data_IF_078697292551
#
_entry.id   IF_078697292551
#
_cell.length_a   1.000
_cell.length_b   1.000
_cell.length_c   1.000
_cell.angle_alpha   90.00
_cell.angle_beta   90.00
_cell.angle_gamma   90.00
#
_symmetry.space_group_name_H-M   'P 1'
#
loop_
_entity.id
_entity.type
_entity.pdbx_description
1 polymer ?
#
# COMPACT_ATOMS: atom_id res chain seq x y z
N UNK A 1 14.75 8.18 5.20
CA UNK A 1 15.56 8.28 6.78
C UNK A 1 15.01 7.21 7.57
N UNK A 2 15.11 6.60 7.97
CA UNK A 2 14.17 6.23 9.18
C UNK A 2 14.32 7.54 10.58
N UNK A 3 13.20 7.32 11.33
CA UNK A 3 12.72 7.94 12.22
C UNK A 3 12.65 7.10 13.55
N UNK A 4 13.47 7.12 14.63
CA UNK A 4 13.44 6.61 15.39
C UNK A 4 12.77 7.06 16.73
N UNK A 5 12.48 8.39 16.80
CA UNK A 5 11.47 8.63 18.47
C UNK A 5 10.28 8.99 17.72
N UNK A 6 9.27 9.16 19.03
CA UNK A 6 8.34 9.50 18.30
C UNK A 6 7.35 9.09 17.27
N UNK A 7 6.81 7.95 16.71
CA UNK A 7 7.25 7.30 15.44
C UNK A 7 5.70 7.35 15.36
N UNK A 8 4.97 7.24 16.19
CA UNK A 8 3.49 7.58 15.91
C UNK A 8 2.92 9.33 15.90
N UNK A 9 3.32 9.80 16.08
CA UNK A 9 3.50 11.01 16.55
C UNK A 9 3.30 12.24 14.87
N UNK A 10 2.62 13.15 14.74
CA UNK A 10 2.12 13.99 13.83
C UNK A 10 3.32 14.67 13.18
N UNK A 11 4.28 14.91 14.47
CA UNK A 11 5.55 15.69 14.08
C UNK A 11 6.70 15.05 13.13
N UNK A 12 6.56 13.79 13.45
CA UNK A 12 7.77 12.78 13.03
C UNK A 12 7.07 12.35 11.45
N UNK A 13 5.77 12.24 11.61
CA UNK A 13 5.42 11.82 9.97
C UNK A 13 5.61 13.40 9.26
N UNK A 14 5.45 14.54 9.63
CA UNK A 14 5.56 15.82 8.94
C UNK A 14 6.87 15.90 8.84
N UNK A 15 7.51 15.27 9.83
CA UNK A 15 9.20 15.89 9.14
C UNK A 15 9.77 14.58 7.99
N UNK A 16 9.35 13.52 8.25
CA UNK A 16 10.14 12.57 7.76
C UNK A 16 9.05 12.83 5.93
N UNK A 17 7.82 13.50 5.61
CA UNK A 17 7.09 13.73 4.59
C UNK A 17 8.36 14.68 3.89
N UNK A 18 8.84 15.41 4.68
CA UNK A 18 9.53 17.04 4.09
C UNK A 18 11.09 16.41 3.69
N UNK A 19 11.51 14.88 4.47
CA UNK A 19 13.03 14.58 3.84
C UNK A 19 12.38 13.99 2.47
N UNK A 20 11.40 12.91 2.02
CA UNK A 20 11.44 12.66 1.21
C UNK A 20 10.66 13.54 0.05
N UNK A 21 9.94 14.59 0.29
CA UNK A 21 9.76 15.61 -0.70
C UNK A 21 10.89 16.45 -0.96
N UNK A 22 11.89 16.88 -0.54
CA UNK A 22 13.65 17.07 -0.57
C UNK A 22 14.19 15.94 -1.68
N UNK A 23 13.69 14.55 -1.75
CA UNK A 23 14.24 13.54 -2.41
C UNK A 23 13.60 13.36 -3.58
N UNK A 24 12.49 14.15 -3.79
CA UNK A 24 11.27 14.13 -4.57
C UNK A 24 11.88 14.85 -5.98
N UNK A 25 12.45 15.90 -5.47
CA UNK A 25 13.52 17.38 -6.31
C UNK A 25 11.61 17.70 -7.52
N UNK A 26 10.69 17.45 -7.15
CA UNK A 26 9.74 17.87 -7.72
C UNK A 26 9.37 17.50 -8.97
N UNK A 27 10.00 16.11 -8.84
CA UNK A 27 9.39 14.75 -9.94
C UNK A 27 7.70 15.11 -9.61
N UNK A 28 7.30 15.16 -11.21
CA UNK A 28 5.83 14.48 -11.45
C UNK A 28 5.27 13.57 -12.14
N UNK A 29 4.15 13.04 -12.32
CA UNK A 29 3.53 11.66 -12.77
C UNK A 29 3.47 11.17 -11.78
N UNK A 30 3.09 9.29 -11.64
CA UNK A 30 2.34 8.72 -10.86
C UNK A 30 3.57 7.96 -10.75
N UNK A 31 3.31 8.49 -8.52
CA UNK A 31 4.79 8.45 -8.01
C UNK A 31 4.03 7.52 -6.93
N UNK A 32 5.01 6.30 -6.50
CA UNK A 32 4.46 5.50 -5.56
C UNK A 32 4.89 6.61 -4.32
N UNK A 33 4.17 6.59 -2.99
CA UNK A 33 4.38 6.53 -2.07
C UNK A 33 5.56 7.09 -1.17
N UNK A 34 5.60 8.11 -0.43
CA UNK A 34 6.89 8.55 0.68
C UNK A 34 6.66 7.38 1.71
N UNK A 35 6.09 6.43 1.78
CA UNK A 35 5.76 5.63 2.69
C UNK A 35 5.59 4.22 2.11
N UNK A 36 5.35 2.81 3.09
CA UNK A 36 4.90 1.79 3.07
C UNK A 36 3.19 1.64 2.98
N UNK A 37 2.46 1.87 1.36
CA UNK A 37 1.51 1.86 1.36
C UNK A 37 0.77 0.45 2.06
N UNK A 38 -0.51 1.08 3.01
CA UNK A 38 -1.14 -0.28 2.62
C UNK A 38 -2.28 -0.86 1.59
N UNK A 39 -1.37 -2.01 1.73
CA UNK A 39 -2.30 -2.75 0.35
C UNK A 39 -3.32 -4.05 0.32
N UNK A 40 -4.34 -4.01 -0.56
CA UNK A 40 -4.74 -5.45 -0.67
C UNK A 40 -3.87 -6.34 -0.92
N UNK A 41 -3.81 -7.24 0.08
CA UNK A 41 -3.32 -8.78 -0.41
C UNK A 41 -3.78 -10.07 0.26
N UNK A 42 -3.65 -11.40 -0.58
CA UNK A 42 -4.41 -12.68 -0.76
C UNK A 42 -3.79 -13.04 0.49
N UNK A 43 -2.42 -12.81 0.98
CA UNK A 43 -1.34 -13.06 2.68
C UNK A 43 -2.24 -12.57 3.87
N UNK A 44 -3.76 -11.52 3.95
CA UNK A 44 -4.12 -11.35 5.22
C UNK A 44 -5.09 -12.55 5.22
N UNK A 45 -6.36 -12.95 4.22
CA UNK A 45 -6.57 -14.22 4.30
C UNK A 45 -6.40 -15.24 4.54
N UNK A 46 -4.87 -15.69 4.60
CA UNK A 46 -4.08 -16.87 5.04
C UNK A 46 -3.04 -16.60 5.81
N UNK A 47 -3.23 -15.68 6.85
CA UNK A 47 -2.67 -15.59 8.14
C UNK A 47 -3.16 -16.21 8.77
N UNK A 48 -3.08 -17.22 9.71
CA UNK A 48 -3.88 -17.74 10.53
C UNK A 48 -3.92 -16.56 12.06
N UNK A 49 -3.40 -15.87 11.78
CA UNK A 49 -3.51 -14.43 12.99
C UNK A 49 -4.44 -13.84 12.76
N UNK A 50 -5.40 -13.07 13.50
CA UNK A 50 -6.31 -11.99 13.29
C UNK A 50 -5.52 -10.35 13.27
N UNK A 51 -6.62 -9.88 12.59
CA UNK A 51 -6.05 -8.33 12.46
C UNK A 51 -5.18 -8.09 12.26
N UNK A 52 -4.18 -8.41 10.73
CA UNK A 52 -3.24 -8.37 9.95
C UNK A 52 -3.40 -7.25 9.30
N UNK A 53 -2.50 -6.14 9.19
CA UNK A 53 -2.30 -5.28 7.73
C UNK A 53 -1.22 -5.72 6.96
N UNK A 54 -1.07 -5.62 5.72
CA UNK A 54 -0.36 -5.74 4.50
C UNK A 54 0.29 -4.43 4.07
N UNK A 55 1.47 -4.53 4.06
CA UNK A 55 2.05 -3.00 3.80
C UNK A 55 2.91 -3.64 2.72
N UNK A 56 3.41 -2.75 1.75
CA UNK A 56 4.23 -2.97 0.76
C UNK A 56 4.55 -1.39 0.18
N UNK A 57 5.97 -1.39 -0.59
CA UNK A 57 6.21 -0.43 -1.10
C UNK A 57 7.43 0.34 -0.30
N UNK A 58 7.77 1.96 -0.69
CA UNK A 58 8.45 2.68 0.08
C UNK A 58 9.98 2.26 -1.12
N UNK A 59 9.70 2.60 -2.34
CA UNK A 59 10.46 2.31 -3.30
C UNK A 59 11.88 2.72 -3.63
N UNK A 60 12.85 2.43 -3.76
CA UNK A 60 14.41 3.00 -4.51
C UNK A 60 13.64 3.82 -5.66
N UNK A 61 14.88 4.67 -6.16
CA UNK A 61 14.39 5.16 -7.53
C UNK A 61 15.03 4.15 -8.29
N UNK A 62 15.09 3.16 -8.22
CA UNK A 62 15.38 2.16 -9.31
C UNK A 62 13.97 1.03 -8.85
N UNK A 63 12.65 1.35 -8.22
CA UNK A 63 12.11 0.83 -8.29
C UNK A 63 11.68 -0.37 -7.88
N UNK A 64 13.14 -0.83 -7.15
CA UNK A 64 12.99 -1.71 -5.52
C UNK A 64 12.29 -1.57 -4.49
N UNK A 65 11.32 -2.22 -4.11
CA UNK A 65 10.79 -2.14 -2.55
C UNK A 65 11.90 -2.21 -1.37
N UNK A 66 11.74 -1.11 -0.95
CA UNK A 66 12.32 -1.42 0.56
C UNK A 66 11.72 -2.19 1.73
N UNK A 67 10.74 -2.03 1.78
CA UNK A 67 9.76 -2.80 2.08
C UNK A 67 8.80 -3.81 1.32
N UNK A 68 9.64 -5.00 1.20
CA UNK A 68 8.70 -6.16 0.67
C UNK A 68 7.52 -6.30 1.25
N UNK A 69 5.95 -7.28 0.60
CA UNK A 69 4.95 -7.52 1.04
C UNK A 69 4.84 -8.18 2.27
N UNK A 70 4.51 -7.37 3.84
CA UNK A 70 4.39 -7.99 5.02
C UNK A 70 3.12 -7.99 5.47
N UNK A 71 3.07 -8.84 6.47
CA UNK A 71 1.59 -9.20 7.10
C UNK A 71 1.80 -9.06 8.68
N UNK A 72 2.63 -8.93 9.29
CA UNK A 72 3.22 -8.83 10.59
C UNK A 72 2.80 -8.25 11.73
N UNK A 73 2.66 -6.75 11.05
CA UNK A 73 2.09 -5.84 11.85
C UNK A 73 0.20 -6.50 12.37
N UNK A 74 -0.32 -5.68 13.27
CA UNK A 74 -2.06 -5.46 13.42
C UNK A 74 -2.09 -4.65 13.25
N UNK A 75 -3.53 -4.32 12.61
CA UNK A 75 -4.24 -3.74 11.63
C UNK A 75 -4.53 -1.73 12.76
N UNK A 76 -4.07 -1.81 13.85
CA UNK A 76 -4.29 -0.62 14.53
C UNK A 76 -2.52 -0.43 14.79
N UNK A 77 -1.80 -1.08 14.52
CA UNK A 77 0.14 -0.58 14.32
C UNK A 77 0.06 0.93 13.78
N UNK A 78 0.38 1.46 13.97
CA UNK A 78 0.87 3.04 13.25
C UNK A 78 2.51 3.25 13.62
N UNK A 79 3.03 3.50 12.36
CA UNK A 79 4.49 4.36 12.41
C UNK A 79 4.35 5.49 11.32
N UNK A 80 5.40 6.49 11.29
CA UNK A 80 5.53 7.49 10.27
C UNK A 80 5.34 7.09 8.97
N UNK A 81 6.52 5.98 9.10
CA UNK A 81 6.81 5.37 7.80
C UNK A 81 5.14 4.30 7.10
N UNK A 82 4.17 4.32 7.21
CA UNK A 82 2.68 4.02 6.72
C UNK A 82 1.77 4.89 6.22
N UNK A 83 1.27 4.95 4.98
CA UNK A 83 0.51 5.48 4.02
C UNK A 83 -0.29 5.18 3.64
N UNK A 84 -1.79 5.52 4.02
CA UNK A 84 -3.04 5.14 2.75
C UNK A 84 -3.17 5.99 1.97
N UNK A 85 -3.44 5.48 0.49
CA UNK A 85 -3.64 5.77 -0.30
C UNK A 85 -5.16 5.61 -1.16
N UNK A 86 -6.09 6.26 -1.16
CA UNK A 86 -7.17 6.13 -1.18
C UNK A 86 -7.05 5.73 -2.84
N UNK A 87 -7.96 4.50 -3.35
CA UNK A 87 -7.86 4.46 -4.77
C UNK A 87 -9.78 4.53 -5.18
N UNK A 88 -9.85 5.14 -6.34
CA UNK A 88 -11.47 5.23 -6.52
C UNK A 88 -11.76 3.96 -7.23
N UNK A 89 -12.88 3.70 -6.57
CA UNK A 89 -13.28 2.17 -7.05
C UNK A 89 -14.03 1.65 -8.13
N UNK A 90 -14.31 2.98 -8.84
CA UNK A 90 -14.10 2.08 -10.71
C UNK A 90 -12.79 2.06 -10.97
N UNK A 91 -12.72 1.50 -12.07
CA UNK A 91 -11.53 1.46 -12.98
C UNK A 91 -11.96 1.17 -14.37
N UNK A 92 -11.11 1.64 -15.10
CA UNK A 92 -11.49 1.65 -16.55
C UNK A 92 -11.20 0.29 -17.11
N UNK A 93 -11.58 -0.78 -18.06
CA UNK A 93 -10.72 -1.60 -18.52
C UNK A 93 -11.12 -1.91 -19.65
N UNK A 94 -10.44 -1.36 -20.60
CA UNK A 94 -10.58 -1.13 -22.10
C UNK A 94 -12.07 -0.23 -22.51
N UNK A 95 -11.86 0.83 -22.06
CA UNK A 95 -12.29 1.91 -21.99
C UNK A 95 -14.33 1.87 -21.66
N UNK A 96 -14.35 0.53 -20.55
CA UNK A 96 -15.44 0.34 -19.62
C UNK A 96 -15.15 0.84 -18.68
N UNK A 97 -16.37 1.05 -17.81
CA UNK A 97 -15.98 1.33 -16.55
C UNK A 97 -16.45 0.04 -15.51
N UNK A 98 -15.53 -0.20 -14.50
CA UNK A 98 -16.02 -1.60 -13.82
C UNK A 98 -15.85 -1.04 -11.87
N UNK A 99 -16.49 -1.93 -11.21
CA UNK A 99 -16.02 -1.86 -9.78
C UNK A 99 -14.80 -2.80 -10.00
N UNK A 100 -13.77 -2.05 -9.22
CA UNK A 100 -12.09 -2.96 -9.28
C UNK A 100 -12.48 -4.26 -7.89
N UNK A 101 -13.94 -4.10 -7.35
CA UNK A 101 -13.79 -5.32 -6.35
C UNK A 101 -14.46 -6.91 -7.83
N UNK A 102 -15.12 -6.76 -8.67
CA UNK A 102 -15.49 -7.09 -9.69
C UNK A 102 -14.63 -7.79 -10.55
N UNK A 103 -13.25 -7.00 -10.87
CA UNK A 103 -12.16 -7.06 -11.68
C UNK A 103 -11.50 -8.12 -10.24
N UNK A 104 -10.98 -7.96 -9.22
CA UNK A 104 -10.39 -8.83 -9.28
C UNK A 104 -10.95 -10.26 -8.88
N UNK A 105 -12.51 -10.05 -8.74
CA UNK A 105 -12.79 -11.55 -8.53
C UNK A 105 -13.11 -12.31 -9.76
N UNK A 106 -12.54 -11.57 -11.08
CA UNK A 106 -12.32 -11.87 -12.17
C UNK A 106 -11.08 -13.17 -12.52
N UNK A 107 -11.35 -14.45 -13.17
CA UNK A 107 -10.30 -14.94 -12.95
C UNK A 107 -8.83 -14.58 -14.05
N UNK A 108 -9.36 -13.80 -14.90
CA UNK A 108 -8.18 -13.51 -15.70
C UNK A 108 -8.22 -11.75 -16.02
N UNK A 109 -9.22 -11.20 -15.35
CA UNK A 109 -8.98 -9.14 -14.93
C UNK A 109 -8.11 -9.32 -13.66
N UNK A 110 -8.31 -10.18 -12.85
CA UNK A 110 -7.57 -10.23 -11.32
C UNK A 110 -6.07 -9.88 -11.43
N UNK A 111 -5.36 -10.12 -12.31
CA UNK A 111 -3.95 -10.16 -12.82
C UNK A 111 -3.41 -8.49 -13.47
N UNK A 112 -4.58 -7.79 -13.76
CA UNK A 112 -4.45 -5.93 -13.92
C UNK A 112 -4.00 -5.57 -12.67
N UNK A 113 -4.72 -6.10 -11.55
CA UNK A 113 -4.53 -5.51 -10.36
C UNK A 113 -3.64 -6.66 -9.38
N UNK A 114 -2.80 -7.43 -9.23
CA UNK A 114 -2.54 -8.54 -8.65
C UNK A 114 -1.67 -9.73 -9.10
N UNK A 115 -0.18 -9.50 -8.69
CA UNK A 115 0.48 -10.22 -8.91
C UNK A 115 1.13 -11.13 -8.27
N UNK A 116 0.03 -11.46 -6.89
CA UNK A 116 0.43 -12.41 -6.18
C UNK A 116 -0.01 -13.86 -6.88
N UNK A 117 0.28 -14.86 -5.83
CA UNK A 117 -0.25 -16.47 -6.52
C UNK A 117 -1.78 -16.64 -6.30
N UNK A 118 -2.19 -15.90 -5.09
CA UNK A 118 -3.65 -15.54 -4.85
C UNK A 118 -4.32 -14.59 -4.71
N UNK A 119 -5.07 -13.66 -5.34
CA UNK A 119 -5.82 -12.41 -5.78
C UNK A 119 -7.27 -12.51 -4.70
N UNK A 120 -7.34 -12.62 -3.61
CA UNK A 120 -8.30 -12.40 -2.66
C UNK A 120 -8.47 -10.67 -2.93
N UNK A 121 -9.77 -10.04 -2.85
CA UNK A 121 -9.85 -9.39 -2.19
C UNK A 121 -10.25 -9.04 -0.25
N UNK A 122 -9.34 -8.02 -0.03
CA UNK A 122 -9.53 -8.07 1.26
C UNK A 122 -10.37 -6.47 1.84
N UNK A 123 -10.87 -6.63 2.51
CA UNK A 123 -11.37 -5.16 3.09
C UNK A 123 -11.30 -5.15 5.03
N UNK A 124 -10.86 -4.61 5.40
CA UNK A 124 -10.36 -3.98 6.37
C UNK A 124 -11.67 -4.06 7.11
N UNK A 125 -12.03 -4.52 8.34
CA UNK A 125 -13.44 -4.06 8.94
C UNK A 125 -13.48 -2.54 9.96
N UNK A 126 -13.90 -1.79 9.72
CA UNK A 126 -13.63 -0.46 10.85
C UNK A 126 -15.16 -0.18 11.86
#
# INVERSE_FOLDING_TARGET
>A
VPMYAFRDSTPTMWHHHLIVEGQRKRRKGLIAGIQKDVVISGKISRDGRPDRVAIYGWHQPDGKPIQPLYTGHINWWVDYSQGIRLVYRKIKVEGKWMDYIEVLKDARLQKLLCDEAFCDFYRYNY
#
